data_IF_476606645123
#
_entry.id   IF_476606645123
#
_cell.length_a   1.000
_cell.length_b   1.000
_cell.length_c   1.000
_cell.angle_alpha   90.00
_cell.angle_beta   90.00
_cell.angle_gamma   90.00
#
_symmetry.space_group_name_H-M   'P 1'
#
loop_
_entity.id
_entity.type
_entity.pdbx_description
1 polymer ?
#
# COMPACT_ATOMS: atom_id res chain seq x y z
N UNK A 1 15.37 -9.13 7.57
CA UNK A 1 14.52 -7.98 7.81
C UNK A 1 14.39 -8.01 9.22
N UNK A 2 15.49 -7.48 10.41
CA UNK A 2 15.25 -7.84 11.93
C UNK A 2 14.82 -6.86 12.71
N UNK A 3 13.84 -7.81 13.46
CA UNK A 3 13.02 -7.14 14.34
C UNK A 3 13.59 -6.75 15.48
N UNK A 4 13.26 -5.67 15.52
CA UNK A 4 13.86 -4.80 16.94
C UNK A 4 12.99 -4.94 18.32
N UNK A 5 11.50 -4.51 17.89
CA UNK A 5 10.85 -4.66 18.95
C UNK A 5 9.18 -5.21 18.46
N UNK A 6 8.88 -5.97 19.25
CA UNK A 6 7.45 -7.00 18.69
C UNK A 6 6.51 -7.11 20.01
N UNK A 7 5.46 -6.81 20.09
CA UNK A 7 3.86 -6.75 21.22
C UNK A 7 2.64 -6.82 20.36
N UNK A 8 2.07 -7.85 20.95
CA UNK A 8 0.55 -7.75 20.88
C UNK A 8 -0.13 -7.88 22.15
N UNK A 9 -1.20 -6.53 21.80
CA UNK A 9 -2.09 -6.37 22.74
C UNK A 9 -3.42 -7.24 22.32
N UNK A 10 -4.18 -7.34 22.83
CA UNK A 10 -6.30 -7.76 22.54
C UNK A 10 -7.13 -6.57 22.95
N UNK A 11 -7.96 -5.71 22.41
CA UNK A 11 -9.05 -5.25 22.60
C UNK A 11 -10.21 -6.15 22.44
N UNK A 12 -11.03 -6.90 23.18
CA UNK A 12 -11.85 -7.82 22.90
C UNK A 12 -13.83 -6.41 22.98
N UNK A 13 -13.71 -6.07 21.55
CA UNK A 13 -15.07 -5.36 21.58
C UNK A 13 -15.78 -5.85 20.35
N UNK A 14 -17.07 -5.95 20.69
CA UNK A 14 -18.51 -6.18 19.97
C UNK A 14 -18.96 -5.20 18.85
N UNK A 15 -19.76 -5.52 18.04
CA UNK A 15 -20.31 -3.99 17.29
C UNK A 15 -22.32 -4.42 17.90
N UNK A 16 -21.95 -4.43 19.81
CA UNK A 16 -23.41 -4.58 20.10
C UNK A 16 -23.46 -3.86 21.06
N UNK A 17 -22.45 -2.56 21.04
CA UNK A 17 -22.45 -1.39 22.14
C UNK A 17 -22.13 -1.97 23.33
N UNK A 18 -21.10 -2.91 23.41
CA UNK A 18 -20.09 -3.71 24.74
C UNK A 18 -19.35 -2.67 24.92
N UNK A 19 -18.74 -1.92 26.43
CA UNK A 19 -17.76 -1.48 26.56
C UNK A 19 -16.49 -2.02 26.13
N UNK A 20 -15.13 -1.30 25.07
CA UNK A 20 -14.14 -2.20 24.66
C UNK A 20 -13.70 -2.47 26.10
N UNK A 21 -12.70 -3.89 26.53
CA UNK A 21 -12.12 -4.24 27.14
C UNK A 21 -10.64 -4.52 26.46
N UNK A 22 -9.54 -3.92 27.42
CA UNK A 22 -7.92 -3.62 26.76
C UNK A 22 -7.34 -5.01 27.78
N UNK A 23 -6.99 -5.50 26.62
CA UNK A 23 -5.31 -6.91 27.52
C UNK A 23 -4.61 -6.85 26.80
N UNK A 24 -4.02 -5.68 27.42
CA UNK A 24 -2.37 -5.17 27.45
C UNK A 24 -1.35 -6.24 27.87
N UNK A 25 -0.56 -6.68 26.77
CA UNK A 25 0.21 -7.50 27.59
C UNK A 25 1.35 -6.91 27.88
N UNK A 26 2.10 -7.07 28.99
CA UNK A 26 3.38 -6.51 29.78
C UNK A 26 4.70 -6.95 29.48
N UNK A 27 4.94 -7.58 28.77
CA UNK A 27 6.29 -8.05 28.42
C UNK A 27 6.49 -7.91 26.63
N UNK A 28 7.10 -8.06 25.71
CA UNK A 28 7.20 -8.10 24.22
C UNK A 28 7.56 -9.95 24.21
N UNK A 29 7.20 -9.95 22.40
CA UNK A 29 7.20 -11.28 22.21
C UNK A 29 8.91 -11.47 22.34
N UNK A 30 8.97 -12.94 22.41
CA UNK A 30 10.53 -13.28 22.70
C UNK A 30 10.63 -13.95 21.13
N UNK A 31 11.77 -13.25 20.24
CA UNK A 31 12.39 -13.78 19.09
C UNK A 31 12.29 -14.99 18.88
N UNK A 32 11.43 -15.55 17.66
CA UNK A 32 11.38 -16.88 16.96
C UNK A 32 10.79 -16.47 15.56
N UNK A 33 11.16 -17.87 15.29
CA UNK A 33 10.79 -17.81 13.53
C UNK A 33 9.47 -17.51 13.74
N UNK A 34 8.37 -17.62 14.27
CA UNK A 34 7.29 -17.62 14.24
C UNK A 34 6.67 -16.17 13.91
N UNK A 35 7.35 -15.23 14.66
CA UNK A 35 7.33 -14.10 14.73
C UNK A 35 8.01 -13.31 13.46
N UNK A 36 8.77 -14.01 13.17
CA UNK A 36 9.39 -13.86 11.57
C UNK A 36 8.63 -13.57 10.39
N UNK A 37 8.49 -14.87 9.85
CA UNK A 37 7.09 -15.09 9.47
C UNK A 37 6.14 -14.41 9.46
N UNK A 38 5.40 -14.59 10.78
CA UNK A 38 4.26 -13.71 10.86
C UNK A 38 4.53 -12.01 10.35
N UNK A 39 5.36 -11.54 10.73
CA UNK A 39 5.78 -10.07 10.17
C UNK A 39 6.21 -9.90 8.24
N UNK A 40 6.82 -11.14 8.17
CA UNK A 40 6.75 -10.86 6.65
C UNK A 40 5.64 -11.22 5.68
N UNK A 41 5.18 -12.01 6.50
CA UNK A 41 3.28 -12.33 5.72
C UNK A 41 2.49 -11.01 5.77
N UNK A 42 2.77 -10.23 7.03
CA UNK A 42 1.91 -8.89 7.18
C UNK A 42 1.96 -8.09 6.42
N UNK A 43 3.41 -7.81 6.08
CA UNK A 43 4.66 -6.96 5.69
C UNK A 43 3.87 -7.27 3.56
N UNK A 44 3.98 -7.92 3.70
CA UNK A 44 3.35 -8.65 2.23
C UNK A 44 2.25 -8.13 1.85
N UNK A 45 1.50 -8.87 2.91
CA UNK A 45 -0.04 -8.31 2.57
C UNK A 45 -0.20 -6.94 2.69
N UNK A 46 0.22 -6.01 3.54
CA UNK A 46 0.13 -4.66 3.54
C UNK A 46 0.56 -4.25 2.34
N UNK A 47 1.96 -4.57 1.74
CA UNK A 47 2.20 -3.84 0.14
C UNK A 47 1.33 -4.50 -0.79
N UNK A 48 0.51 -5.51 -0.38
CA UNK A 48 0.04 -6.23 -1.76
C UNK A 48 -1.55 -4.89 -1.87
N UNK A 49 -1.87 -4.84 -0.53
CA UNK A 49 -3.41 -3.94 -0.81
C UNK A 49 -3.63 -2.74 -1.41
N UNK A 50 -4.73 -2.64 -2.46
CA UNK A 50 -4.53 -1.49 -3.15
C UNK A 50 -5.69 -0.22 -2.09
N UNK A 51 -5.59 1.14 -2.45
CA UNK A 51 -6.32 2.50 -1.85
C UNK A 51 -5.61 2.53 -0.79
N UNK A 52 -4.28 2.57 -0.41
CA UNK A 52 -3.70 2.88 0.75
C UNK A 52 -3.57 4.21 0.40
N UNK A 53 -3.71 5.22 1.75
CA UNK A 53 -3.08 6.51 1.46
C UNK A 53 -1.79 7.00 2.31
N UNK A 54 -1.65 7.92 2.35
CA UNK A 54 -0.34 8.57 2.38
C UNK A 54 -0.37 10.04 3.12
N UNK A 55 0.80 9.97 4.05
CA UNK A 55 0.51 11.13 4.63
C UNK A 55 1.89 11.35 5.97
N UNK A 56 1.33 12.36 6.62
CA UNK A 56 2.43 12.52 7.87
C UNK A 56 1.27 12.80 9.17
N UNK A 57 2.13 13.07 10.19
CA UNK A 57 1.57 13.31 11.54
C UNK A 57 0.93 14.94 11.54
N UNK A 58 -0.23 14.63 12.55
CA UNK A 58 -0.54 15.74 12.85
C UNK A 58 0.50 16.23 13.80
N UNK A 59 0.67 18.12 14.03
CA UNK A 59 1.08 18.15 15.01
C UNK A 59 0.66 17.71 15.98
N UNK A 60 2.53 17.87 17.33
CA UNK A 60 2.05 16.99 18.59
C UNK A 60 0.77 17.65 19.48
N UNK A 61 -0.29 17.41 20.05
CA UNK A 61 -1.18 17.58 20.84
C UNK A 61 -2.18 16.64 21.89
N UNK A 62 -3.19 17.38 22.39
CA UNK A 62 -3.46 16.56 23.20
C UNK A 62 -4.55 15.53 22.51
N UNK A 63 -5.19 16.01 21.05
CA UNK A 63 -5.66 15.53 20.34
C UNK A 63 -4.94 14.08 18.98
N UNK A 64 -3.86 14.33 19.17
CA UNK A 64 -2.97 13.44 18.07
C UNK A 64 -1.49 13.42 19.24
N UNK A 65 -1.73 12.57 20.45
CA UNK A 65 -0.29 12.48 21.36
C UNK A 65 0.73 11.68 20.69
N UNK A 66 0.19 10.80 19.73
CA UNK A 66 0.81 9.42 19.11
C UNK A 66 2.40 9.49 18.82
N UNK A 67 2.51 10.68 17.66
CA UNK A 67 3.90 11.10 17.35
C UNK A 67 4.60 11.54 18.64
N UNK A 68 4.40 12.34 19.45
CA UNK A 68 5.12 12.84 20.71
C UNK A 68 5.59 11.74 21.46
N UNK A 69 4.60 10.52 21.60
CA UNK A 69 4.85 8.73 22.61
C UNK A 69 5.66 8.36 21.87
N UNK A 70 5.56 8.50 20.33
CA UNK A 70 6.95 7.28 19.15
C UNK A 70 8.39 7.92 19.52
N UNK A 71 8.15 9.13 19.27
CA UNK A 71 9.60 10.54 19.59
C UNK A 71 10.13 9.78 21.06
N UNK A 72 9.32 10.14 22.32
CA UNK A 72 9.62 9.62 23.59
C UNK A 72 10.33 8.40 23.63
N UNK A 73 9.92 7.30 23.21
CA UNK A 73 10.32 6.04 22.81
C UNK A 73 11.78 6.23 21.68
N UNK A 74 11.78 6.68 20.68
CA UNK A 74 13.41 6.92 20.17
C UNK A 74 14.06 7.40 20.65
N UNK A 75 13.92 8.60 21.42
CA UNK A 75 14.66 9.48 21.69
C UNK A 75 14.84 8.70 23.28
N UNK A 76 14.73 7.10 23.49
CA UNK A 76 15.17 6.79 24.92
C UNK A 76 14.40 6.99 26.63
N UNK A 77 13.34 7.66 26.00
CA UNK A 77 13.16 8.13 27.65
C UNK A 77 11.80 7.28 28.36
N UNK A 78 11.31 6.19 27.03
CA UNK A 78 10.62 5.45 27.69
C UNK A 78 11.07 3.97 26.44
N UNK A 79 10.45 2.58 27.46
CA UNK A 79 10.76 1.40 26.62
C UNK A 79 9.28 1.13 25.31
N UNK A 80 9.70 0.32 24.75
CA UNK A 80 8.63 -0.15 23.57
C UNK A 80 7.71 -0.73 24.06
N UNK A 81 7.39 -1.07 25.44
CA UNK A 81 6.39 -1.64 25.93
C UNK A 81 5.60 -0.37 26.80
N UNK A 82 5.99 0.07 27.32
CA UNK A 82 5.33 1.51 28.27
C UNK A 82 4.62 2.33 26.64
N UNK A 83 5.23 2.23 25.78
CA UNK A 83 5.05 3.19 24.59
C UNK A 83 3.75 2.72 23.83
N UNK A 84 3.82 0.90 23.82
CA UNK A 84 2.75 0.45 23.41
C UNK A 84 1.31 0.45 23.73
N UNK A 85 1.78 0.44 25.57
CA UNK A 85 1.05 0.01 26.01
C UNK A 85 0.18 1.86 26.20
N UNK A 86 0.79 2.85 26.28
CA UNK A 86 0.01 4.28 25.67
C UNK A 86 -0.65 4.33 24.51
N UNK A 87 -0.04 3.64 23.34
CA UNK A 87 -1.18 3.91 22.26
C UNK A 87 -2.06 2.95 21.93
N UNK A 88 -2.15 2.04 22.81
CA UNK A 88 -3.17 0.91 22.22
C UNK A 88 -4.26 1.50 23.76
N UNK A 89 -4.23 1.90 24.48
CA UNK A 89 -4.94 2.55 25.76
C UNK A 89 -6.08 4.10 24.98
N UNK A 90 -5.26 4.49 23.98
CA UNK A 90 -5.76 5.32 22.77
C UNK A 90 -6.08 5.37 21.85
N UNK A 91 -6.12 3.98 21.39
CA UNK A 91 -6.99 3.09 20.32
C UNK A 91 -8.38 2.50 21.16
N UNK A 92 -8.02 2.12 22.39
CA UNK A 92 -9.75 1.31 23.25
C UNK A 92 -10.55 2.80 22.71
N UNK A 93 -10.13 3.95 23.67
CA UNK A 93 -10.99 5.13 23.86
C UNK A 93 -11.45 5.58 22.36
N UNK A 94 -11.15 5.46 21.42
CA UNK A 94 -11.22 6.34 20.54
C UNK A 94 -12.23 4.84 19.17
N UNK A 95 -11.98 3.88 19.93
CA UNK A 95 -13.22 2.29 19.66
C UNK A 95 -14.48 2.50 20.30
N UNK A 96 -14.02 3.21 21.10
CA UNK A 96 -15.64 3.19 22.27
C UNK A 96 -16.51 4.37 22.01
N UNK A 97 -15.91 5.21 21.28
CA UNK A 97 -17.13 6.32 20.52
C UNK A 97 -17.36 5.89 19.35
N UNK A 98 -17.56 4.51 18.78
CA UNK A 98 -18.41 4.09 17.75
C UNK A 98 -18.58 2.46 18.08
N UNK A 99 -19.77 2.54 18.17
CA UNK A 99 -20.76 1.63 17.98
C UNK A 99 -20.39 0.41 17.31
N UNK A 100 -19.72 0.57 16.12
CA UNK A 100 -20.22 -0.39 14.79
C UNK A 100 -18.33 -1.09 14.96
N UNK A 101 -17.10 -0.58 15.71
CA UNK A 101 -16.30 -0.62 16.00
C UNK A 101 -16.18 -2.52 16.64
N UNK A 102 -15.39 -3.00 16.19
CA UNK A 102 -14.85 -4.31 16.37
C UNK A 102 -13.58 -4.10 16.65
N UNK A 103 -13.05 -5.40 18.10
CA UNK A 103 -12.07 -5.35 18.58
C UNK A 103 -11.13 -6.52 17.80
N UNK A 104 -10.18 -6.78 18.19
CA UNK A 104 -9.05 -7.65 18.06
C UNK A 104 -7.14 -7.54 18.36
N UNK A 105 -6.58 -8.27 17.61
CA UNK A 105 -4.93 -8.43 17.95
C UNK A 105 -4.64 -7.38 17.88
N UNK A 106 -3.93 -6.12 18.61
CA UNK A 106 -3.49 -4.63 18.06
C UNK A 106 -1.95 -5.09 17.86
N UNK A 107 -1.22 -5.38 17.11
CA UNK A 107 0.47 -5.73 16.81
C UNK A 107 0.62 -4.24 16.68
N UNK A 108 1.81 -4.17 17.50
CA UNK A 108 2.74 -3.09 17.03
C UNK A 108 4.33 -4.22 16.52
N UNK A 109 5.17 -3.53 15.87
CA UNK A 109 6.40 -4.15 15.20
C UNK A 109 7.16 -2.91 14.69
N UNK A 110 8.21 -2.83 15.31
CA UNK A 110 9.59 -2.15 15.12
C UNK A 110 10.12 -2.61 14.34
N UNK A 111 10.81 -2.69 13.27
CA UNK A 111 11.88 -3.49 12.50
C UNK A 111 12.88 -2.71 11.46
N UNK A 112 13.55 -3.48 11.24
CA UNK A 112 14.57 -2.69 9.90
C UNK A 112 14.20 -3.68 8.30
N UNK A 113 14.00 -2.72 7.87
CA UNK A 113 14.37 -3.28 6.22
C UNK A 113 15.02 -2.78 5.24
N UNK A 114 16.37 -3.09 4.69
CA UNK A 114 17.26 -2.73 4.35
C UNK A 114 17.95 -1.75 5.31
N UNK A 115 18.07 -0.57 5.53
CA UNK A 115 18.87 0.57 6.37
C UNK A 115 17.62 1.74 6.59
N UNK A 116 16.33 1.02 6.85
CA UNK A 116 15.40 2.11 7.01
C UNK A 116 14.51 1.04 8.28
N UNK A 117 14.05 2.07 8.85
CA UNK A 117 13.58 1.73 10.28
C UNK A 117 11.69 1.68 9.85
N UNK A 118 10.87 0.79 10.62
CA UNK A 118 9.57 1.45 10.21
C UNK A 118 9.01 0.74 11.67
N UNK A 119 7.90 1.40 11.61
CA UNK A 119 6.68 0.94 12.88
C UNK A 119 5.63 0.46 12.39
N UNK A 120 5.52 -1.09 12.40
CA UNK A 120 4.27 -1.40 12.00
C UNK A 120 2.96 -1.07 12.73
N UNK A 121 1.69 -1.07 12.68
CA UNK A 121 0.77 -1.15 13.69
C UNK A 121 -0.76 -2.07 12.92
N UNK A 122 -0.98 -2.91 13.26
CA UNK A 122 -2.32 -3.59 13.06
C UNK A 122 -3.47 -4.42 13.81
N UNK A 123 -4.44 -3.48 13.34
CA UNK A 123 -5.74 -4.32 14.51
C UNK A 123 -5.74 -5.79 13.63
N UNK A 124 -5.61 -6.99 13.68
CA UNK A 124 -5.98 -8.11 13.50
C UNK A 124 -7.09 -8.92 13.93
N UNK A 125 -7.49 -9.77 13.06
CA UNK A 125 -8.44 -10.45 13.56
C UNK A 125 -8.32 -11.89 13.21
N UNK A 126 -8.96 -12.79 14.21
CA UNK A 126 -8.86 -14.33 13.94
C UNK A 126 -9.68 -14.40 12.65
N UNK A 127 -9.43 -15.41 12.00
CA UNK A 127 -10.07 -16.39 11.29
C UNK A 127 -10.05 -17.56 12.00
N UNK A 128 -11.00 -18.49 11.21
CA UNK A 128 -11.28 -20.09 11.98
C UNK A 128 -10.91 -20.73 10.98
N UNK A 129 -10.38 -21.83 11.00
CA UNK A 129 -9.27 -23.21 10.13
C UNK A 129 -10.09 -24.40 11.12
N UNK A 130 -9.42 -25.52 10.06
CA UNK A 130 -8.59 -26.50 10.21
C UNK A 130 -7.53 -26.94 10.40
N UNK A 131 -7.29 -27.36 11.28
CA UNK A 131 -5.80 -28.25 11.71
C UNK A 131 -6.04 -29.74 11.90
N UNK A 132 -4.97 -30.15 10.95
CA UNK A 132 -5.21 -32.03 11.62
C UNK A 132 -3.90 -32.12 12.41
N UNK A 133 -4.08 -32.70 13.90
CA UNK A 133 -3.04 -32.89 15.01
C UNK A 133 -2.04 -33.95 14.51
N UNK A 134 -0.99 -34.29 15.70
CA UNK A 134 -0.29 -35.22 15.04
C UNK A 134 -0.83 -36.81 15.11
N UNK A 135 -2.12 -36.66 16.13
CA UNK A 135 -3.02 -38.14 15.66
C UNK A 135 -4.04 -38.16 14.74
N UNK A 136 -3.61 -37.19 13.30
CA UNK A 136 -4.42 -37.25 12.24
C UNK A 136 -6.17 -36.86 12.29
N UNK A 137 -6.28 -36.22 13.44
CA UNK A 137 -7.71 -35.59 14.00
C UNK A 137 -7.96 -34.19 13.44
N UNK A 138 -8.87 -34.12 13.05
CA UNK A 138 -9.21 -32.78 12.62
C UNK A 138 -9.82 -32.16 13.53
N UNK A 139 -8.96 -30.81 13.86
CA UNK A 139 -9.22 -29.88 15.10
C UNK A 139 -9.56 -28.45 15.00
N UNK A 140 -10.18 -27.73 15.14
CA UNK A 140 -10.73 -26.12 15.10
C UNK A 140 -9.17 -25.52 15.30
N UNK A 141 -9.12 -24.79 14.19
CA UNK A 141 -7.99 -23.29 14.58
C UNK A 141 -8.20 -22.31 14.56
N UNK A 142 -7.57 -21.64 15.12
CA UNK A 142 -8.08 -19.93 15.19
C UNK A 142 -6.32 -19.71 14.83
N UNK A 143 -6.04 -18.79 13.69
CA UNK A 143 -5.64 -18.24 13.01
C UNK A 143 -5.64 -16.28 13.30
N UNK A 144 -4.33 -15.66 12.87
CA UNK A 144 -4.48 -14.33 12.84
C UNK A 144 -4.50 -14.01 11.36
N UNK A 145 -5.50 -13.61 11.26
CA UNK A 145 -5.91 -13.50 9.60
C UNK A 145 -5.28 -12.31 8.94
N UNK A 146 -4.15 -12.72 8.25
CA UNK A 146 -3.39 -11.33 7.81
C UNK A 146 -3.76 -11.02 6.01
N UNK A 147 -4.45 -11.54 5.82
CA UNK A 147 -5.26 -11.57 4.66
C UNK A 147 -6.51 -10.26 4.47
N UNK A 148 -7.15 -10.03 5.70
CA UNK A 148 -8.13 -9.08 5.55
C UNK A 148 -7.48 -8.08 6.42
N UNK A 149 -6.18 -7.94 6.32
CA UNK A 149 -5.70 -5.82 6.50
C UNK A 149 -6.84 -4.94 6.53
N UNK A 150 -7.31 -4.43 6.97
CA UNK A 150 -8.21 -3.70 7.05
C UNK A 150 -7.80 -2.29 7.91
N UNK A 151 -7.47 -2.83 9.60
CA UNK A 151 -6.36 -1.10 9.88
C UNK A 151 -5.38 -1.48 9.99
N UNK A 152 -4.75 -0.92 8.93
CA UNK A 152 -2.87 -1.04 9.45
C UNK A 152 -2.58 0.26 9.07
N UNK A 153 -1.21 0.53 9.66
CA UNK A 153 -0.53 2.01 9.19
C UNK A 153 0.89 1.19 9.17
N UNK A 154 1.61 2.07 8.49
CA UNK A 154 3.18 1.81 8.79
C UNK A 154 3.97 3.30 8.46
N UNK A 155 4.43 3.35 9.80
CA UNK A 155 5.47 4.29 9.61
C UNK A 155 6.90 4.57 9.64
N UNK A 156 7.48 4.81 8.22
CA UNK A 156 8.70 5.04 8.13
C UNK A 156 9.36 6.09 8.45
N UNK A 157 10.07 5.84 10.14
CA UNK A 157 10.71 6.15 11.44
C UNK A 157 12.01 6.90 10.77
N UNK A 158 12.92 6.54 10.18
CA UNK A 158 14.13 6.78 9.64
C UNK A 158 13.31 8.15 8.49
N UNK A 159 12.37 8.39 7.87
CA UNK A 159 11.71 9.47 7.16
C UNK A 159 11.61 10.71 7.62
N UNK A 160 10.51 10.27 8.73
CA UNK A 160 9.91 11.19 9.43
C UNK A 160 11.12 11.45 10.53
N UNK A 161 12.07 11.10 10.82
CA UNK A 161 13.49 11.38 11.66
C UNK A 161 14.32 12.31 10.86
N UNK A 162 14.70 12.05 9.59
CA UNK A 162 15.77 12.77 8.89
C UNK A 162 15.09 13.24 7.51
N UNK A 163 14.02 13.90 7.44
CA UNK A 163 13.97 14.90 6.24
C UNK A 163 12.88 15.44 7.00
N UNK A 164 12.66 16.60 7.67
CA UNK A 164 12.35 17.60 8.10
C UNK A 164 11.01 18.18 7.42
N UNK A 165 11.26 18.06 5.62
CA UNK A 165 10.30 18.56 4.46
C UNK A 165 9.04 17.31 4.10
N UNK A 166 9.60 16.22 4.82
CA UNK A 166 8.72 15.07 4.20
C UNK A 166 7.05 15.13 4.62
N UNK A 167 6.50 14.82 3.72
CA UNK A 167 5.16 15.10 3.84
C UNK A 167 4.18 13.50 4.16
N UNK A 168 5.12 12.45 3.57
CA UNK A 168 4.76 11.48 3.28
C UNK A 168 4.85 10.06 3.87
N UNK A 169 5.74 10.18 5.25
CA UNK A 169 6.33 9.14 6.06
C UNK A 169 5.24 8.12 6.50
N UNK A 170 3.99 8.36 6.37
CA UNK A 170 3.28 7.16 6.99
C UNK A 170 2.16 6.93 5.73
N UNK A 171 1.74 5.57 6.04
CA UNK A 171 0.93 4.73 4.65
C UNK A 171 0.00 4.21 5.44
N UNK A 172 -1.31 4.81 5.15
CA UNK A 172 -2.42 3.77 5.90
C UNK A 172 -3.41 3.21 4.47
N UNK A 173 -4.38 2.05 5.13
CA UNK A 173 -5.43 1.33 4.65
C UNK A 173 -6.26 1.83 4.84
N UNK A 174 -7.25 2.80 3.33
CA UNK A 174 -8.11 3.61 3.92
C UNK A 174 -9.79 2.28 3.71
N UNK A 175 -10.30 2.34 4.21
CA UNK A 175 -11.51 2.03 4.05
C UNK A 175 -12.41 2.54 2.46
N UNK A 176 -13.02 1.21 2.49
CA UNK A 176 -14.00 1.21 1.71
C UNK A 176 -15.46 2.07 1.55
N UNK A 177 -14.96 3.43 0.94
CA UNK A 177 -16.39 4.21 0.84
C UNK A 177 -16.48 5.12 2.21
N UNK A 178 -15.46 5.54 2.34
CA UNK A 178 -15.84 6.58 3.96
C UNK A 178 -16.35 6.41 4.76
N UNK A 179 -16.00 5.05 4.72
CA UNK A 179 -16.83 4.99 6.29
C UNK A 179 -16.07 4.96 7.75
N UNK A 180 -16.93 5.71 8.68
CA UNK A 180 -15.96 6.13 9.80
C UNK A 180 -15.12 4.85 10.33
N UNK A 181 -15.33 3.49 10.34
CA UNK A 181 -14.63 2.83 10.54
C UNK A 181 -12.83 2.64 10.63
N UNK A 182 -12.47 3.44 9.39
CA UNK A 182 -11.00 3.72 9.18
C UNK A 182 -10.88 5.30 9.81
N UNK A 183 -12.09 6.07 10.42
CA UNK A 183 -11.23 7.09 11.01
C UNK A 183 -10.92 7.13 11.96
N UNK A 184 -11.39 6.54 12.83
CA UNK A 184 -10.68 6.30 14.47
C UNK A 184 -9.01 5.93 14.43
N UNK A 185 -8.99 4.98 13.37
CA UNK A 185 -7.73 4.15 13.36
C UNK A 185 -6.69 5.23 12.84
N UNK A 186 -7.18 6.22 11.15
CA UNK A 186 -6.28 7.20 11.71
C UNK A 186 -5.82 8.23 12.23
N UNK A 187 -7.17 8.72 13.50
CA UNK A 187 -6.63 9.30 14.41
C UNK A 187 -6.36 9.19 15.10
N UNK A 188 -6.04 7.89 15.33
CA UNK A 188 -5.51 7.22 16.65
C UNK A 188 -3.69 7.41 16.09
N UNK A 189 -3.66 6.93 14.79
CA UNK A 189 -2.07 7.64 14.54
C UNK A 189 -2.07 8.82 14.53
N UNK A 190 -2.87 9.80 14.15
CA UNK A 190 -2.42 11.39 13.97
C UNK A 190 -2.45 11.59 12.66
N UNK A 191 -2.74 10.43 12.05
CA UNK A 191 -1.93 11.13 10.27
C UNK A 191 -3.24 11.83 9.91
N UNK A 192 -2.55 13.00 9.22
CA UNK A 192 -2.91 13.53 7.69
C UNK A 192 -2.37 13.44 6.25
N UNK A 193 -3.43 13.43 5.54
CA UNK A 193 -3.15 13.07 4.50
C UNK A 193 -2.58 13.97 3.57
N UNK A 194 -1.43 13.75 2.91
CA UNK A 194 -0.12 14.76 2.63
C UNK A 194 -0.30 15.07 1.08
N UNK A 195 -0.08 13.77 0.44
CA UNK A 195 0.27 13.92 -1.17
C UNK A 195 -0.97 12.52 -1.76
N UNK A 196 -1.34 13.21 -2.80
CA UNK A 196 -2.41 12.24 -3.81
C UNK A 196 -1.44 11.60 -4.73
N UNK A 197 -0.87 10.23 -3.86
CA UNK A 197 -0.36 9.13 -5.04
C UNK A 197 -0.83 9.01 -6.54
N UNK A 198 -2.22 8.65 -6.01
CA UNK A 198 -2.83 8.74 -7.45
C UNK A 198 -2.90 9.56 -8.30
N UNK A 199 -2.63 10.59 -8.00
CA UNK A 199 -2.60 12.13 -8.47
C UNK A 199 -0.83 12.40 -9.34
N UNK A 200 0.30 12.24 -8.60
CA UNK A 200 1.37 12.03 -8.67
C UNK A 200 2.27 10.72 -9.52
N UNK A 201 1.05 9.72 -9.20
CA UNK A 201 1.33 8.84 -10.24
C UNK A 201 1.14 9.27 -11.95
N UNK A 202 0.11 9.79 -11.74
CA UNK A 202 -1.07 10.22 -13.21
C UNK A 202 0.32 11.22 -14.09
N UNK A 203 0.44 12.32 -13.11
CA UNK A 203 1.95 13.39 -13.61
C UNK A 203 2.59 12.50 -13.94
N UNK A 204 3.60 11.61 -13.06
CA UNK A 204 4.77 10.97 -13.48
C UNK A 204 4.42 10.49 -15.03
N UNK A 205 3.21 9.62 -15.30
CA UNK A 205 3.11 8.76 -16.29
C UNK A 205 2.90 9.92 -17.43
N UNK A 206 2.33 10.93 -17.28
CA UNK A 206 2.19 12.12 -17.91
C UNK A 206 3.66 12.82 -18.64
N UNK A 207 4.77 12.97 -17.59
CA UNK A 207 5.54 13.53 -17.99
C UNK A 207 6.38 12.76 -18.50
N UNK A 208 6.44 11.27 -18.43
CA UNK A 208 7.25 10.53 -19.47
C UNK A 208 6.57 10.86 -20.70
N UNK A 209 5.70 10.35 -20.87
CA UNK A 209 4.76 10.40 -22.41
C UNK A 209 5.34 11.58 -22.46
N UNK A 210 5.22 13.09 -22.47
CA UNK A 210 6.49 13.92 -23.01
C UNK A 210 7.24 13.83 -23.43
N UNK A 211 8.05 13.35 -22.07
CA UNK A 211 9.47 13.25 -22.55
C UNK A 211 9.90 12.39 -23.61
N UNK A 212 9.39 11.18 -24.07
CA UNK A 212 9.06 10.16 -25.18
C UNK A 212 9.00 11.09 -26.27
N UNK A 213 8.14 11.87 -26.36
CA UNK A 213 7.81 12.35 -27.64
C UNK A 213 8.37 13.59 -27.83
N UNK A 214 8.82 14.40 -26.45
CA UNK A 214 9.94 15.08 -27.35
C UNK A 214 11.52 14.76 -27.44
N UNK A 215 12.12 13.68 -27.10
CA UNK A 215 13.33 12.88 -27.64
C UNK A 215 13.09 12.50 -29.37
N UNK A 216 11.71 12.25 -29.56
CA UNK A 216 11.68 11.61 -31.06
C UNK A 216 11.97 10.61 -31.03
N UNK A 217 11.64 9.11 -30.22
CA UNK A 217 12.32 8.02 -29.65
C UNK A 217 11.42 7.43 -31.09
N UNK A 218 12.43 6.11 -31.61
CA UNK A 218 11.57 5.29 -32.44
C UNK A 218 10.95 4.45 -31.24
N UNK A 219 9.56 3.94 -31.57
CA UNK A 219 8.74 3.32 -30.84
C UNK A 219 8.79 2.07 -30.37
N UNK A 220 10.26 1.18 -30.56
CA UNK A 220 10.64 -0.15 -30.01
C UNK A 220 11.55 0.95 -28.82
N UNK A 221 12.12 1.70 -28.68
CA UNK A 221 13.32 2.63 -27.56
C UNK A 221 11.84 3.00 -26.68
N UNK A 222 11.24 3.85 -27.36
CA UNK A 222 9.86 4.06 -26.21
C UNK A 222 9.19 3.38 -25.63
N UNK A 223 8.96 1.71 -25.85
CA UNK A 223 8.21 0.68 -25.77
C UNK A 223 9.23 0.32 -24.53
N UNK A 224 10.14 0.30 -24.81
CA UNK A 224 12.06 -0.44 -23.69
C UNK A 224 11.82 0.78 -22.37
N UNK A 225 12.07 1.55 -23.02
CA UNK A 225 11.99 2.90 -22.02
C UNK A 225 10.58 2.80 -20.99
N UNK A 226 9.03 2.73 -21.53
CA UNK A 226 8.12 2.37 -20.64
C UNK A 226 8.08 1.62 -19.90
N UNK A 227 8.41 0.10 -20.43
CA UNK A 227 8.62 -1.03 -19.53
C UNK A 227 9.45 -1.23 -17.96
N UNK A 228 10.94 -0.20 -18.40
CA UNK A 228 11.48 0.07 -17.66
C UNK A 228 10.70 1.15 -15.93
N UNK A 229 10.39 2.21 -16.89
CA UNK A 229 9.58 2.84 -16.03
C UNK A 229 8.13 1.79 -15.39
N UNK A 230 7.35 1.17 -15.65
CA UNK A 230 6.43 0.57 -15.28
C UNK A 230 6.97 -0.72 -13.93
N UNK A 231 7.69 -1.17 -14.58
CA UNK A 231 8.67 -2.32 -13.94
C UNK A 231 9.13 -1.91 -12.41
N UNK A 232 9.78 -0.55 -12.77
CA UNK A 232 10.48 0.41 -11.04
C UNK A 232 9.12 0.76 -10.17
N UNK A 233 8.46 0.93 -11.25
CA UNK A 233 7.31 1.54 -10.20
C UNK A 233 6.56 0.52 -9.80
N UNK A 234 6.55 -0.95 -10.46
CA UNK A 234 5.66 -1.87 -9.95
C UNK A 234 6.37 -2.44 -8.65
N UNK A 235 8.02 -2.58 -8.80
CA UNK A 235 8.79 -3.04 -8.19
C UNK A 235 9.10 -2.22 -6.20
N UNK A 236 8.94 -0.87 -6.91
CA UNK A 236 8.46 -0.30 -5.41
C UNK A 236 7.23 -0.43 -5.09
N UNK A 237 6.34 -0.31 -5.76
CA UNK A 237 4.76 -0.75 -5.18
C UNK A 237 4.78 -2.10 -4.54
N UNK A 238 5.31 -3.37 -4.68
CA UNK A 238 5.67 -4.09 -3.89
C UNK A 238 6.69 -4.32 -2.84
N UNK A 239 7.68 -3.82 -2.71
CA UNK A 239 8.52 -3.58 -1.98
C UNK A 239 7.72 -2.52 -0.68
N UNK A 240 6.64 -1.68 -1.16
CA UNK A 240 6.07 -0.73 -0.35
C UNK A 240 7.61 0.37 -0.28
N UNK A 241 8.37 0.74 -1.10
CA UNK A 241 9.10 1.70 -0.93
C UNK A 241 8.56 2.69 -2.01
N UNK A 242 8.86 4.03 -1.65
CA UNK A 242 8.44 5.37 -2.99
C UNK A 242 9.35 5.46 -4.09
N UNK A 243 8.55 6.10 -5.08
CA UNK A 243 9.37 5.95 -6.64
C UNK A 243 10.05 7.60 -6.29
N UNK A 244 11.13 7.16 -6.48
CA UNK A 244 12.15 8.43 -6.41
C UNK A 244 12.20 9.06 -8.10
N UNK A 245 12.76 10.52 -7.97
CA UNK A 245 12.85 10.36 -9.50
C UNK A 245 14.01 10.82 -10.26
N UNK A 246 15.01 10.67 -9.03
CA UNK A 246 16.45 10.23 -9.40
C UNK A 246 16.76 8.79 -9.73
N UNK A 247 16.56 7.96 -9.17
CA UNK A 247 16.88 6.36 -9.51
C UNK A 247 15.69 6.17 -11.15
N UNK A 248 14.57 6.69 -11.28
CA UNK A 248 14.13 6.15 -12.27
C UNK A 248 14.32 7.11 -13.30
N UNK A 249 14.86 8.16 -13.39
CA UNK A 249 15.77 9.30 -14.12
C UNK A 249 16.96 8.21 -14.88
N UNK A 250 17.77 7.67 -13.89
CA UNK A 250 18.85 6.81 -13.84
C UNK A 250 18.33 5.48 -14.84
N UNK A 251 17.16 4.94 -14.16
CA UNK A 251 17.15 3.72 -14.80
C UNK A 251 16.00 3.45 -16.24
N UNK A 252 15.54 5.31 -17.01
CA UNK A 252 15.01 5.49 -17.84
C UNK A 252 16.10 5.31 -19.25
N UNK A 253 17.33 6.03 -18.65
CA UNK A 253 18.49 6.40 -19.62
C UNK A 253 19.80 6.31 -18.69
N UNK A 254 20.19 5.16 -19.31
CA UNK A 254 21.55 4.79 -18.31
C UNK A 254 22.89 5.76 -18.44
N UNK A 255 22.45 6.07 -19.83
CA UNK A 255 24.12 7.22 -20.81
C UNK A 255 23.67 8.54 -20.54
N UNK A 256 21.99 8.91 -19.97
CA UNK A 256 21.85 10.22 -20.00
C UNK A 256 20.98 10.15 -18.56
N UNK A 257 21.81 9.47 -17.66
CA UNK A 257 20.65 9.61 -15.99
C UNK A 257 20.10 10.43 -15.62
N UNK A 258 20.28 11.65 -16.24
CA UNK A 258 19.72 13.22 -15.31
C UNK A 258 18.48 13.48 -16.72
N UNK A 259 18.54 13.10 -18.04
CA UNK A 259 17.48 13.81 -19.22
C UNK A 259 16.19 13.74 -18.59
N UNK A 260 15.84 12.61 -17.89
CA UNK A 260 14.73 12.81 -17.21
C UNK A 260 14.07 13.61 -16.42
N UNK A 261 14.62 13.76 -15.48
CA UNK A 261 15.33 14.27 -14.07
C UNK A 261 14.85 15.79 -14.64
N UNK A 262 15.62 16.30 -15.49
CA UNK A 262 15.78 17.40 -15.83
C UNK A 262 15.00 17.99 -16.56
N UNK A 263 14.09 17.55 -17.26
CA UNK A 263 12.85 17.14 -18.30
C UNK A 263 11.54 17.49 -16.92
N UNK A 264 11.25 17.13 -16.19
CA UNK A 264 10.53 17.12 -15.09
C UNK A 264 10.58 18.39 -14.49
N UNK A 265 11.99 18.58 -14.14
CA UNK A 265 12.29 19.85 -12.92
C UNK A 265 12.45 21.52 -14.60
N UNK A 266 12.66 21.48 -15.34
CA UNK A 266 12.21 22.48 -16.72
C UNK A 266 10.89 22.74 -17.07
N UNK A 267 10.05 21.66 -17.06
CA UNK A 267 8.65 21.96 -17.31
C UNK A 267 7.99 22.15 -16.33
N UNK A 268 8.22 22.12 -14.89
CA UNK A 268 7.08 22.61 -13.42
C UNK A 268 6.33 21.85 -13.36
N UNK A 269 6.22 20.06 -13.77
CA UNK A 269 5.36 19.24 -13.81
C UNK A 269 4.95 19.15 -11.83
N UNK A 270 5.46 20.22 -10.86
CA UNK A 270 5.29 20.43 -9.87
C UNK A 270 5.62 18.61 -8.98
N UNK A 271 5.81 17.90 -9.46
CA UNK A 271 6.04 16.63 -8.75
C UNK A 271 7.00 16.72 -7.54
N UNK A 272 6.60 15.62 -6.55
CA UNK A 272 7.62 15.74 -5.17
C UNK A 272 8.76 15.04 -5.42
N UNK A 273 10.15 15.34 -5.09
CA UNK A 273 11.43 14.15 -5.38
C UNK A 273 11.18 12.55 -5.50
N UNK A 274 10.47 12.47 -4.33
CA UNK A 274 10.21 11.59 -4.53
C UNK A 274 8.37 11.34 -3.67
N UNK A 275 7.64 9.86 -4.49
CA UNK A 275 6.30 9.28 -4.15
C UNK A 275 5.98 8.11 -3.91
N UNK A 276 4.75 8.14 -3.30
CA UNK A 276 3.89 6.68 -3.49
C UNK A 276 3.94 6.20 -4.97
N UNK A 277 3.66 4.94 -5.45
CA UNK A 277 3.74 4.38 -6.40
C UNK A 277 2.10 4.07 -6.23
N UNK A 278 1.31 4.24 -6.95
CA UNK A 278 -0.34 3.69 -6.96
C UNK A 278 -0.33 2.52 -7.88
N UNK A 279 -0.40 1.38 -7.10
CA UNK A 279 -0.89 0.37 -8.11
C UNK A 279 -1.70 0.40 -8.98
N UNK A 280 -3.31 0.93 -8.79
CA UNK A 280 -4.22 0.90 -9.61
C UNK A 280 -4.01 1.89 -10.87
N UNK A 281 -3.65 2.82 -10.68
CA UNK A 281 -3.39 3.59 -11.46
C UNK A 281 -2.52 3.30 -12.33
N UNK A 282 -1.49 2.80 -12.28
CA UNK A 282 -0.06 1.89 -13.11
C UNK A 282 -0.84 0.99 -13.95
N UNK A 283 -1.87 0.15 -13.33
CA UNK A 283 -2.36 -1.25 -14.13
C UNK A 283 -3.53 -0.38 -15.22
N UNK A 284 -3.74 1.02 -14.69
CA UNK A 284 -5.03 1.62 -15.85
C UNK A 284 -3.91 1.87 -16.78
N UNK A 285 -3.01 3.20 -16.51
CA UNK A 285 -1.83 3.31 -17.84
C UNK A 285 -1.37 2.24 -18.87
N UNK A 286 -1.25 0.85 -18.39
CA UNK A 286 -0.70 0.01 -18.99
C UNK A 286 -1.75 -1.24 -19.47
N UNK A 287 -3.02 -1.07 -19.08
CA UNK A 287 -4.47 -2.19 -20.09
C UNK A 287 -5.17 -0.93 -19.49
N UNK A 288 -6.23 -0.91 -20.76
CA UNK A 288 -7.78 -0.81 -20.95
C UNK A 288 -8.55 -1.93 -20.41
N UNK A 289 -9.35 -1.65 -19.72
CA UNK A 289 -10.36 -2.69 -19.27
C UNK A 289 -12.33 -2.10 -19.42
N UNK A 290 -12.98 -2.90 -19.55
CA UNK A 290 -14.44 -2.54 -19.44
C UNK A 290 -14.88 -4.08 -19.02
N UNK A 291 -16.07 -3.93 -18.57
CA UNK A 291 -16.95 -4.55 -18.18
C UNK A 291 -18.63 -3.97 -18.37
N UNK A 292 -19.48 -4.84 -18.66
CA UNK A 292 -21.00 -4.22 -19.17
C UNK A 292 -21.86 -5.74 -19.22
N UNK A 293 -22.58 -5.70 -18.95
CA UNK A 293 -24.17 -7.47 -19.40
C UNK A 293 -23.32 -8.36 -19.75
N UNK A 294 -22.54 -9.11 -18.90
CA UNK A 294 -21.72 -10.16 -19.42
C UNK A 294 -20.39 -10.52 -20.52
N UNK A 295 -20.04 -9.12 -20.71
CA UNK A 295 -18.79 -8.71 -21.82
C UNK A 295 -17.91 -8.17 -20.88
N UNK A 296 -16.63 -8.30 -20.86
CA UNK A 296 -15.53 -8.17 -20.18
C UNK A 296 -14.10 -8.36 -21.02
N UNK A 297 -14.21 -7.00 -21.30
CA UNK A 297 -12.85 -6.47 -22.24
C UNK A 297 -11.89 -6.30 -21.39
N UNK A 298 -10.47 -6.65 -21.63
CA UNK A 298 -8.97 -6.10 -21.31
C UNK A 298 -8.02 -6.26 -22.27
N UNK A 299 -7.68 -5.55 -22.40
CA UNK A 299 -5.91 -5.12 -23.75
C UNK A 299 -4.88 -4.32 -22.89
N UNK A 300 -3.73 -4.38 -23.34
CA UNK A 300 -2.72 -3.42 -23.15
C UNK A 300 -2.70 -2.36 -24.28
N UNK A 301 -2.69 -0.81 -23.56
CA UNK A 301 -2.57 0.29 -23.89
C UNK A 301 -1.92 0.35 -25.65
N UNK A 302 -0.66 -0.37 -25.87
CA UNK A 302 0.44 -0.75 -27.21
C UNK A 302 -0.74 -1.53 -28.10
N UNK A 303 -1.70 -2.28 -27.79
CA UNK A 303 -2.69 -3.05 -28.86
C UNK A 303 -3.67 -1.60 -29.64
N UNK A 304 -3.90 -0.45 -28.95
CA UNK A 304 -4.51 0.40 -29.40
C UNK A 304 -4.11 1.23 -30.77
N UNK A 305 -4.81 0.70 -31.39
CA UNK A 305 -3.81 2.13 -33.53
C UNK A 305 -3.23 0.56 -33.92
N UNK A 306 -2.86 -0.56 -33.23
CA UNK A 306 -2.69 -2.01 -33.85
C UNK A 306 -3.26 -2.94 -34.06
N UNK A 307 -3.60 -3.98 -32.99
CA UNK A 307 -4.43 -4.77 -33.41
C UNK A 307 -6.34 -4.73 -32.49
N UNK A 308 -6.04 -3.58 -32.30
CA UNK A 308 -6.92 -2.61 -31.67
C UNK A 308 -7.33 -1.71 -32.06
N UNK A 309 -8.71 -1.09 -32.76
CA UNK A 309 -9.26 0.34 -33.38
C UNK A 309 -10.22 0.46 -32.67
N UNK A 310 -10.17 1.90 -32.35
CA UNK A 310 -11.42 2.44 -31.37
C UNK A 310 -11.82 3.60 -32.51
N UNK A 311 -13.22 3.36 -32.69
CA UNK A 311 -13.77 4.22 -33.85
C UNK A 311 -14.90 5.10 -32.71
N UNK A 312 -15.13 6.01 -32.53
CA UNK A 312 -15.11 7.13 -31.32
C UNK A 312 -16.65 7.72 -31.74
N UNK A 313 -16.75 7.58 -33.50
CA UNK A 313 -17.93 8.16 -34.15
C UNK A 313 -19.31 7.18 -34.16
N UNK A 314 -19.15 5.43 -34.25
CA UNK A 314 -19.48 4.65 -33.97
C UNK A 314 -19.53 3.80 -32.36
N UNK A 315 -19.28 4.14 -31.45
CA UNK A 315 -18.59 3.76 -30.41
C UNK A 315 -18.38 2.23 -30.20
N UNK A 316 -17.48 2.18 -31.54
CA UNK A 316 -17.38 0.05 -32.04
C UNK A 316 -15.73 0.13 -31.69
N UNK A 317 -15.44 -0.90 -31.15
CA UNK A 317 -13.83 -1.56 -30.75
C UNK A 317 -13.88 -2.62 -31.50
N UNK A 318 -13.21 -2.34 -32.66
CA UNK A 318 -12.52 -3.47 -33.70
C UNK A 318 -11.31 -4.40 -33.57
N UNK A 319 -11.34 -5.78 -32.79
CA UNK A 319 -10.24 -6.66 -32.49
C UNK A 319 -9.77 -7.59 -34.11
N UNK A 320 -8.84 -6.99 -34.13
CA UNK A 320 -8.33 -7.93 -35.36
C UNK A 320 -6.96 -9.02 -34.88
N UNK A 321 -6.49 -9.97 -35.93
CA UNK A 321 -6.63 -11.03 -35.23
C UNK A 321 -6.72 -11.81 -33.61
N UNK A 322 -7.90 -12.00 -33.56
CA UNK A 322 -8.63 -13.07 -32.71
C UNK A 322 -7.68 -14.27 -31.99
N UNK A 323 -7.26 -14.31 -30.82
CA UNK A 323 -7.05 -15.41 -30.23
C UNK A 323 -7.63 -16.72 -30.59
N UNK A 324 -6.83 -18.20 -30.47
CA UNK A 324 -7.08 -19.27 -31.22
C UNK A 324 -8.57 -19.43 -30.75
N UNK A 325 -8.18 -19.70 -29.05
CA UNK A 325 -9.55 -20.31 -28.31
C UNK A 325 -10.44 -19.54 -28.98
N UNK A 326 -10.94 -18.36 -28.88
CA UNK A 326 -11.44 -17.81 -29.41
C UNK A 326 -12.36 -17.92 -30.35
N UNK A 327 -11.77 -18.38 -31.35
CA UNK A 327 -11.83 -18.38 -32.74
C UNK A 327 -12.21 -19.58 -32.99
N UNK A 328 -11.63 -20.61 -32.15
CA UNK A 328 -12.52 -21.64 -32.40
C UNK A 328 -13.99 -22.35 -31.75
N UNK A 329 -13.94 -21.08 -30.82
CA UNK A 329 -15.74 -21.24 -30.26
C UNK A 329 -16.41 -21.02 -30.91
N UNK A 330 -15.87 -19.60 -31.91
CA UNK A 330 -16.78 -19.03 -32.72
C UNK A 330 -17.22 -19.77 -33.54
N UNK A 331 -16.23 -20.84 -34.28
CA UNK A 331 -16.62 -21.45 -35.86
C UNK A 331 -17.20 -22.50 -34.89
N UNK A 332 -16.78 -23.61 -33.57
CA UNK A 332 -17.63 -24.01 -33.57
C UNK A 332 -19.21 -24.00 -33.45
N UNK A 333 -19.79 -22.92 -32.96
CA UNK A 333 -20.78 -22.48 -33.18
C UNK A 333 -21.56 -22.32 -34.45
N UNK A 334 -20.68 -22.05 -35.41
CA UNK A 334 -20.87 -21.45 -36.55
C UNK A 334 -21.19 -22.83 -37.85
N UNK A 335 -20.80 -23.90 -37.50
CA UNK A 335 -21.01 -25.26 -37.89
C UNK A 335 -22.13 -25.93 -37.12
#
# INVERSE_FOLDING_TARGET
>A
MPIRHCIVHLIDKKPDGSPAVLHARDTELASSQAIENMLADLNESYNAKQGKAWGLFHEESGAYPFSGWLKRYLDGEQDFTAFSRQAVEQLQKLMEESNLSTGGHVLFAHYQQGMTDYLAIALLHHSEGVAVNEALDVTPAKHLDLAQLHLAARINISEWRNNPHSKQYISFIKGKNGKKVSEYFRDFIGCQEGVDGPGETRTLLKAFSDFVESEDLPEEQAREKTKTLVSYAASQAKQGEPITLDELSGLIDEDRPRAFYEHIRNKDYGMAPEFPADKRTLSQFQRFTGRAEGLSISFEAHLLGSKIEYDESSDTLVIRNLPTQLTDQLKRRKG
#
